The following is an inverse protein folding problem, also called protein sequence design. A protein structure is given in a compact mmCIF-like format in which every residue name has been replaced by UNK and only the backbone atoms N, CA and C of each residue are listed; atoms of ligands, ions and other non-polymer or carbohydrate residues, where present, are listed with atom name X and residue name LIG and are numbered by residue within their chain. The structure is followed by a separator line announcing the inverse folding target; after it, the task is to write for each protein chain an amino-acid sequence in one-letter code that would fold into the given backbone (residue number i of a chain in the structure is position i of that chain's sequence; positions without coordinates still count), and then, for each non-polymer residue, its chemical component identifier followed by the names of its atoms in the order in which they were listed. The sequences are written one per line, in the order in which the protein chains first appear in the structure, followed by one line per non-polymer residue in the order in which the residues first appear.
data_IF_732460926237
#
_entry.id   IF_732460926237
#
_cell.length_a   1.000
_cell.length_b   1.000
_cell.length_c   1.000
_cell.angle_alpha   90.00
_cell.angle_beta   90.00
_cell.angle_gamma   90.00
#
_symmetry.space_group_name_H-M   'P 1'
#
loop_
_entity.id
_entity.type
_entity.pdbx_description
1 polymer ?
#
# COMPACT_ATOMS: atom_id res chain seq x y z
N UNK A 1 14.50 9.05 3.82
CA UNK A 1 12.98 8.50 3.54
C UNK A 1 12.36 8.05 2.29
N UNK A 2 12.20 9.04 1.15
CA UNK A 2 11.92 8.70 -0.03
C UNK A 2 12.51 7.55 -1.15
N UNK A 3 14.41 7.50 -0.92
CA UNK A 3 15.03 6.55 -1.65
C UNK A 3 14.54 5.05 -1.26
N UNK A 4 14.15 5.21 0.17
CA UNK A 4 13.93 3.78 1.27
C UNK A 4 12.50 3.73 0.55
N UNK A 5 11.19 4.13 0.78
CA UNK A 5 10.07 3.93 0.12
C UNK A 5 10.32 3.67 -1.41
N UNK A 6 10.58 4.07 -2.21
CA UNK A 6 10.98 3.65 -3.88
C UNK A 6 11.58 2.38 -3.42
N UNK A 7 12.51 1.81 -2.93
CA UNK A 7 13.79 0.81 -3.20
C UNK A 7 12.61 -0.53 -2.42
N UNK A 8 11.61 -0.47 -1.58
CA UNK A 8 10.80 -1.31 -0.57
C UNK A 8 9.61 -1.58 -1.71
N UNK A 9 9.33 -0.33 -2.28
CA UNK A 9 8.21 -0.68 -3.45
C UNK A 9 8.83 -1.04 -4.63
N UNK A 10 9.98 -1.08 -5.36
CA UNK A 10 10.94 -1.81 -6.16
C UNK A 10 10.86 -3.78 -5.90
N UNK A 11 11.00 -3.87 -4.48
CA UNK A 11 11.05 -4.69 -4.16
C UNK A 11 9.71 -5.72 -4.24
N UNK A 12 8.57 -4.72 -3.66
CA UNK A 12 7.44 -5.27 -3.72
C UNK A 12 7.28 -5.59 -5.31
N UNK A 13 7.29 -5.06 -5.92
CA UNK A 13 6.65 -5.14 -7.04
C UNK A 13 7.98 -6.44 -7.82
N UNK A 14 9.01 -6.68 -7.68
CA UNK A 14 10.14 -7.72 -7.78
C UNK A 14 9.18 -9.48 -7.40
N UNK A 15 7.94 -8.98 -6.55
CA UNK A 15 7.66 -10.26 -5.91
C UNK A 15 8.44 -10.70 -4.58
N UNK A 16 8.96 -9.24 -4.02
CA UNK A 16 9.79 -9.78 -2.70
C UNK A 16 8.93 -8.75 -1.36
N UNK A 17 8.06 -9.07 -0.56
CA UNK A 17 6.93 -8.19 -0.28
C UNK A 17 7.47 -7.92 1.16
N UNK A 18 8.72 -8.08 1.96
CA UNK A 18 8.55 -8.20 2.94
C UNK A 18 8.05 -7.92 3.93
N UNK A 19 7.73 -6.93 5.18
CA UNK A 19 6.75 -6.49 5.93
C UNK A 19 5.28 -5.94 5.28
N UNK A 20 4.48 -6.86 5.22
CA UNK A 20 3.22 -6.83 4.46
C UNK A 20 2.02 -7.21 5.25
N UNK A 21 1.26 -6.49 5.42
CA UNK A 21 -0.27 -7.00 5.92
C UNK A 21 -1.73 -7.04 5.22
N UNK A 22 -2.63 -7.90 5.07
CA UNK A 22 -3.55 -7.39 4.98
C UNK A 22 -4.36 -6.68 5.74
N UNK A 23 -5.22 -5.47 5.08
CA UNK A 23 -6.06 -4.85 6.16
C UNK A 23 -7.16 -4.73 5.49
N UNK A 24 -7.92 -5.80 4.67
CA UNK A 24 -8.84 -5.85 4.41
C UNK A 24 -9.66 -5.64 3.20
N UNK A 25 -10.50 -6.07 2.81
CA UNK A 25 -10.78 -5.34 0.77
C UNK A 25 -10.47 -5.49 0.02
N UNK A 26 -9.28 -6.49 -0.09
CA UNK A 26 -8.40 -6.74 -1.14
C UNK A 26 -7.50 -5.90 -1.13
N UNK A 27 -7.40 -5.14 -0.10
CA UNK A 27 -5.97 -4.11 0.16
C UNK A 27 -5.44 -4.85 1.06
N UNK A 28 -3.70 -4.21 0.74
CA UNK A 28 -2.34 -4.91 1.55
C UNK A 28 -1.59 -3.38 2.33
N UNK A 29 -1.50 -3.77 3.09
CA UNK A 29 -0.14 -2.49 3.78
C UNK A 29 1.19 -2.82 3.98
N UNK A 30 2.27 -2.16 3.26
CA UNK A 30 3.82 -2.30 3.48
C UNK A 30 3.87 -1.60 4.34
N UNK A 31 4.61 -2.01 5.33
CA UNK A 31 4.72 -1.68 6.72
C UNK A 31 6.80 -1.03 6.68
N UNK A 32 6.83 0.02 6.20
CA UNK A 32 8.78 0.52 6.44
C UNK A 32 8.68 1.09 8.27
N UNK A 33 9.43 0.33 8.63
CA UNK A 33 9.74 1.11 10.02
C UNK A 33 11.31 1.69 9.73
N UNK A 34 11.13 2.69 9.37
CA UNK A 34 11.92 3.98 9.09
C UNK A 34 11.55 5.30 9.33
N UNK A 35 12.06 6.24 10.22
CA UNK A 35 11.34 7.07 11.04
C UNK A 35 10.11 7.37 11.55
N UNK A 36 9.16 8.21 10.81
CA UNK A 36 7.74 8.38 11.59
C UNK A 36 6.91 6.35 11.44
N UNK A 37 7.85 5.88 10.61
CA UNK A 37 6.88 4.25 10.01
C UNK A 37 6.05 4.49 9.33
N UNK A 38 6.46 4.86 8.07
CA UNK A 38 5.82 4.76 6.58
C UNK A 38 4.84 3.60 6.27
N UNK A 39 3.81 4.04 5.67
CA UNK A 39 2.64 3.08 5.53
C UNK A 39 2.28 3.26 4.02
N UNK A 40 2.20 1.92 2.74
CA UNK A 40 2.26 2.15 1.90
C UNK A 40 0.73 1.28 1.34
N UNK A 41 -0.05 1.85 0.53
CA UNK A 41 -1.43 0.99 0.58
C UNK A 41 -1.42 0.47 -0.83
N UNK A 42 -1.59 -0.72 -1.14
CA UNK A 42 -1.93 -1.19 -2.59
C UNK A 42 -2.78 -2.39 -2.22
N UNK A 43 -3.19 -2.55 -3.72
CA UNK A 43 -3.93 -3.53 -4.17
C UNK A 43 -2.72 -4.75 -5.70
N UNK A 44 -2.94 -5.90 -5.18
CA UNK A 44 -2.37 -6.84 -5.79
C UNK A 44 -3.69 -7.64 -6.88
N UNK A 45 -3.61 -7.33 -8.14
CA UNK A 45 -4.48 -8.20 -9.40
C UNK A 45 -3.59 -8.95 -10.11
N UNK A 46 -3.17 -10.30 -9.87
CA UNK A 46 -2.65 -10.88 -10.95
C UNK A 46 -1.17 -10.79 -10.73
N UNK A 47 -0.89 -10.07 -11.78
CA UNK A 47 0.74 -9.51 -12.07
C UNK A 47 0.82 -8.30 -11.66
N UNK A 48 -0.18 -7.81 -11.30
CA UNK A 48 -0.09 -6.27 -11.50
C UNK A 48 -0.41 -5.59 -9.69
N UNK A 49 0.75 -5.13 -9.85
CA UNK A 49 0.40 -3.72 -8.25
C UNK A 49 -0.03 -2.79 -8.42
N UNK A 50 -1.06 -2.30 -7.67
CA UNK A 50 -1.57 -0.88 -8.18
C UNK A 50 -1.34 -0.60 -6.34
N UNK A 51 -0.28 0.49 -7.16
CA UNK A 51 -0.31 1.50 -5.49
C UNK A 51 -1.43 2.48 -5.60
N UNK A 52 -1.76 2.27 -4.35
CA UNK A 52 -3.28 3.16 -4.21
C UNK A 52 -2.65 4.62 -3.58
N UNK A 53 -2.41 5.93 -4.30
CA UNK A 53 -2.11 7.04 -3.43
C UNK A 53 -2.36 8.09 -2.64
N UNK A 54 -3.12 7.20 -1.33
CA UNK A 54 -2.77 7.23 -0.39
C UNK A 54 -1.54 6.70 1.02
N UNK A 55 -0.87 7.18 1.40
CA UNK A 55 0.18 6.93 2.41
C UNK A 55 0.60 8.02 3.20
N UNK A 56 0.70 6.68 4.31
CA UNK A 56 1.18 8.34 6.04
C UNK A 56 2.28 7.71 6.45
N UNK A 57 2.07 7.76 7.87
CA UNK A 57 2.95 7.07 9.12
C UNK A 57 2.38 6.48 9.75
N UNK A 58 2.68 5.68 10.43
CA UNK A 58 1.95 5.26 11.74
C UNK A 58 0.86 5.79 12.40
N UNK A 59 0.79 7.24 12.51
CA UNK A 59 -0.04 8.21 13.63
C UNK A 59 -1.25 8.29 12.17
N UNK A 60 -1.40 8.10 10.89
CA UNK A 60 -2.28 8.80 10.38
C UNK A 60 -3.02 7.34 9.93
N UNK A 61 -2.61 5.99 9.98
CA UNK A 61 -2.75 4.43 9.18
C UNK A 61 -4.38 3.99 9.69
N UNK A 62 -5.25 4.46 10.69
CA UNK A 62 -6.99 4.09 10.54
C UNK A 62 -7.07 4.68 9.58
N UNK A 63 -6.96 6.54 9.40
CA UNK A 63 -7.51 7.40 8.28
C UNK A 63 -7.14 6.85 6.90
N UNK A 64 -5.84 6.16 6.49
CA UNK A 64 -5.35 5.79 5.35
C UNK A 64 -5.44 4.68 4.86
N UNK A 65 -6.26 3.57 5.95
CA UNK A 65 -6.58 2.32 5.58
C UNK A 65 -7.74 2.27 4.90
N UNK A 66 -8.80 3.06 5.72
CA UNK A 66 -9.88 3.51 5.19
C UNK A 66 -9.93 4.19 3.92
N UNK A 67 -9.29 5.23 3.68
CA UNK A 67 -8.86 5.93 2.21
C UNK A 67 -8.52 5.15 0.78
N UNK A 68 -7.76 4.20 1.64
CA UNK A 68 -6.79 3.15 0.39
C UNK A 68 -8.33 2.21 0.10
N UNK A 69 -9.14 1.33 1.06
CA UNK A 69 -10.40 0.62 0.93
C UNK A 69 -11.37 1.49 -0.27
N UNK A 70 -11.48 2.93 0.00
CA UNK A 70 -12.25 3.67 -0.79
C UNK A 70 -11.72 3.58 -2.24
N UNK A 71 -10.05 4.33 -2.67
CA UNK A 71 -9.50 4.47 -3.66
C UNK A 71 -9.78 2.68 -4.54
N UNK A 72 -9.04 2.15 -3.61
CA UNK A 72 -9.44 0.74 -4.39
C UNK A 72 -10.83 0.50 -4.94
N UNK A 73 -11.88 -0.01 -4.42
CA UNK A 73 -13.04 0.18 -4.44
C UNK A 73 -13.71 0.87 -5.97
N UNK A 74 -13.60 2.05 -5.99
CA UNK A 74 -13.83 3.49 -6.50
C UNK A 74 -13.42 2.84 -8.43
N UNK A 75 -11.55 2.36 -7.93
CA UNK A 75 -10.67 2.05 -9.36
C UNK A 75 -11.32 0.96 -9.66
N UNK A 76 -12.02 -0.31 -9.01
CA UNK A 76 -12.66 -1.66 -9.31
C UNK A 76 -13.51 -1.09 -10.27
N UNK A 77 -14.43 -0.42 -9.80
CA UNK A 77 -16.12 -0.09 -10.16
C UNK A 77 -15.77 0.37 -11.81
N UNK A 78 -14.67 1.15 -11.58
CA UNK A 78 -14.51 1.36 -13.14
C UNK A 78 -13.35 1.11 -14.33
N UNK A 79 -13.16 -0.63 -13.94
CA UNK A 79 -12.00 -1.39 -14.58
C UNK A 79 -12.63 -3.01 -15.14
N UNK A 80 -13.63 -3.02 -14.34
CA UNK A 80 -14.19 -4.28 -14.47
C UNK A 80 -15.46 -4.09 -15.22
#
# INVERSE_FOLDING_TARGET
ARVIIAARIARLAEGLPGDVEPVGEGVSELRIHYGPGYRVYFQQRGNVLILLLCGGDKKTQRRDIETAKKIAKDWSAQND
#
